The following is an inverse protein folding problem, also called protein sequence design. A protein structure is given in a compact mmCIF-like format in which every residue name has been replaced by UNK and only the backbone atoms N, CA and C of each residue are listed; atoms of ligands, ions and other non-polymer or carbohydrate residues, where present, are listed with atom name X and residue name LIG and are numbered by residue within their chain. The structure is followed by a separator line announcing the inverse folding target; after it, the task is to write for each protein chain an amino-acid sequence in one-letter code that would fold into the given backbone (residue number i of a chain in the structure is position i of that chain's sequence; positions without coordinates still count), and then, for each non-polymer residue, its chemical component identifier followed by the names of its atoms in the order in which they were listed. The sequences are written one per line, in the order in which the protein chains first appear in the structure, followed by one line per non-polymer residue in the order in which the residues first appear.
data_IF_638252614053
#
_entry.id   IF_638252614053
#
_cell.length_a   1.000
_cell.length_b   1.000
_cell.length_c   1.000
_cell.angle_alpha   90.00
_cell.angle_beta   90.00
_cell.angle_gamma   90.00
#
_symmetry.space_group_name_H-M   'P 1'
#
loop_
_entity.id
_entity.type
_entity.pdbx_description
1 polymer ?
#
# COMPACT_ATOMS: atom_id res chain seq x y z
N UNK A 1 5.69 -31.54 32.32
CA UNK A 1 4.52 -31.64 32.88
C UNK A 1 4.19 -29.81 33.72
N UNK A 2 3.68 -29.18 32.91
CA UNK A 2 2.74 -28.37 33.40
C UNK A 2 2.29 -27.18 32.57
N UNK A 3 0.85 -27.64 32.18
CA UNK A 3 0.35 -26.89 31.09
C UNK A 3 -0.59 -26.23 31.92
N UNK A 4 -0.19 -24.42 32.02
CA UNK A 4 -1.41 -23.61 32.35
C UNK A 4 -2.44 -23.42 31.54
N UNK A 5 -3.61 -23.71 31.40
CA UNK A 5 -4.36 -23.48 30.39
C UNK A 5 -5.33 -22.90 31.42
N UNK A 6 -5.71 -20.88 30.47
CA UNK A 6 -6.40 -20.16 31.10
C UNK A 6 -7.19 -20.06 29.88
N UNK A 7 -8.60 -20.33 30.23
CA UNK A 7 -9.64 -20.25 29.41
C UNK A 7 -10.67 -18.88 29.95
N UNK A 8 -10.20 -18.38 27.95
CA UNK A 8 -11.08 -17.21 28.68
C UNK A 8 -12.58 -17.16 28.10
N UNK A 9 -13.39 -16.87 28.73
CA UNK A 9 -14.73 -16.59 28.68
C UNK A 9 -15.00 -15.69 28.18
N UNK A 10 -15.61 -15.72 26.60
CA UNK A 10 -16.14 -13.90 26.37
C UNK A 10 -17.67 -14.50 26.54
N UNK A 11 -17.90 -13.43 27.50
CA UNK A 11 -19.39 -12.86 27.92
C UNK A 11 -19.77 -12.23 26.57
N UNK A 12 -20.91 -12.50 25.64
CA UNK A 12 -21.42 -12.03 24.55
C UNK A 12 -22.42 -10.75 24.79
N UNK A 13 -22.67 -9.80 25.05
CA UNK A 13 -23.31 -8.34 24.91
C UNK A 13 -24.21 -8.08 23.62
N UNK A 14 -25.02 -8.95 23.29
CA UNK A 14 -25.68 -8.73 22.38
C UNK A 14 -25.94 -6.73 22.50
N UNK A 15 -26.27 -6.30 21.39
CA UNK A 15 -26.03 -5.06 20.96
C UNK A 15 -26.53 -4.92 19.59
N UNK A 16 -27.85 -4.47 19.58
CA UNK A 16 -28.15 -4.37 17.93
C UNK A 16 -27.53 -3.80 16.95
N UNK A 17 -26.46 -3.62 16.79
CA UNK A 17 -25.98 -2.10 15.63
C UNK A 17 -24.81 -3.11 14.74
N UNK A 18 -25.17 -4.59 14.90
CA UNK A 18 -23.45 -4.96 13.84
C UNK A 18 -23.84 -5.75 12.58
N UNK A 19 -24.73 -5.12 12.05
CA UNK A 19 -25.26 -5.46 10.96
C UNK A 19 -25.00 -4.59 9.03
N UNK A 20 -23.69 -3.74 9.52
CA UNK A 20 -22.99 -2.84 8.05
C UNK A 20 -21.53 -3.85 8.39
N UNK A 21 -21.54 -4.50 7.35
CA UNK A 21 -20.60 -4.74 6.86
C UNK A 21 -18.91 -5.51 7.51
N UNK A 22 -19.18 -6.83 7.29
CA UNK A 22 -17.82 -7.88 7.88
C UNK A 22 -16.59 -7.21 6.95
N UNK A 23 -16.29 -6.82 5.82
CA UNK A 23 -15.19 -6.31 5.06
C UNK A 23 -14.90 -4.98 5.60
N UNK A 24 -15.43 -4.03 6.95
CA UNK A 24 -14.57 -3.16 7.51
C UNK A 24 -13.87 -3.46 8.67
N UNK A 25 -14.39 -4.99 9.31
CA UNK A 25 -14.27 -5.57 9.97
C UNK A 25 -12.91 -6.89 9.90
N UNK A 26 -12.76 -7.08 9.05
CA UNK A 26 -11.60 -7.74 8.24
C UNK A 26 -10.59 -6.89 8.31
N UNK A 27 -10.83 -5.57 7.82
CA UNK A 27 -9.86 -4.62 6.84
C UNK A 27 -9.25 -4.01 8.21
N UNK A 28 -10.02 -3.67 9.13
CA UNK A 28 -9.70 -3.46 10.34
C UNK A 28 -8.61 -3.62 11.38
N UNK A 29 -9.17 -5.43 11.42
CA UNK A 29 -8.41 -6.55 12.20
C UNK A 29 -7.39 -6.57 11.87
N UNK A 30 -6.97 -6.85 10.63
CA UNK A 30 -6.09 -7.22 9.59
C UNK A 30 -4.97 -5.82 9.96
N UNK A 31 -5.19 -4.82 10.12
CA UNK A 31 -4.77 -3.25 10.29
C UNK A 31 -4.34 -3.51 12.04
N UNK A 32 -5.04 -3.76 12.46
CA UNK A 32 -4.60 -3.74 14.05
C UNK A 32 -3.84 -4.68 14.84
N UNK A 33 -3.41 -5.35 14.24
CA UNK A 33 -2.20 -6.83 14.41
C UNK A 33 -0.98 -6.38 13.75
N UNK A 34 -0.98 -5.66 12.61
CA UNK A 34 0.46 -5.27 12.36
C UNK A 34 0.99 -3.64 13.12
N UNK A 35 -0.16 -3.05 14.10
CA UNK A 35 0.29 -1.44 14.47
C UNK A 35 0.47 -1.94 15.89
N UNK A 36 -0.01 -3.50 16.81
CA UNK A 36 0.04 -3.50 18.01
C UNK A 36 1.38 -4.25 18.52
N UNK A 37 1.74 -4.75 17.45
CA UNK A 37 3.30 -5.43 17.89
C UNK A 37 4.77 -4.18 18.11
N UNK A 38 4.37 -2.39 17.86
CA UNK A 38 5.35 -2.46 17.88
C UNK A 38 5.04 -1.41 19.29
N UNK A 39 4.11 -1.69 20.25
CA UNK A 39 4.15 -1.26 21.32
C UNK A 39 4.28 -1.54 22.53
N UNK A 40 5.44 -2.47 22.58
CA UNK A 40 5.79 -2.96 23.26
C UNK A 40 7.62 -2.76 22.92
N UNK A 41 8.51 -2.65 24.20
CA UNK A 41 9.99 -1.79 24.16
C UNK A 41 10.03 -0.72 23.74
N UNK A 42 10.21 0.43 23.86
CA UNK A 42 10.71 1.73 24.10
C UNK A 42 10.71 2.21 25.90
N UNK A 43 11.48 1.36 26.38
CA UNK A 43 12.07 2.14 27.89
C UNK A 43 11.91 3.51 27.83
N UNK A 44 10.99 4.74 27.77
CA UNK A 44 11.57 6.17 28.13
C UNK A 44 12.13 6.45 29.33
N UNK A 45 13.62 6.54 29.26
CA UNK A 45 14.20 7.17 30.65
C UNK A 45 13.65 9.02 30.62
N UNK A 46 13.01 8.70 31.55
CA UNK A 46 12.41 10.32 32.43
C UNK A 46 13.49 11.38 32.41
N UNK A 47 14.08 12.30 32.04
CA UNK A 47 14.64 13.31 32.86
C UNK A 47 13.61 14.51 32.13
N UNK A 48 12.41 15.04 33.13
CA UNK A 48 11.87 16.31 33.70
C UNK A 48 11.26 17.28 31.95
N UNK A 49 9.87 16.96 32.22
CA UNK A 49 9.51 17.83 31.93
C UNK A 49 7.82 17.86 31.18
N UNK A 50 6.96 17.62 31.92
CA UNK A 50 6.01 17.82 31.84
C UNK A 50 4.92 18.79 30.64
N UNK A 51 4.47 18.20 29.35
CA UNK A 51 3.16 18.59 28.99
C UNK A 51 2.77 17.48 28.05
N UNK A 52 1.36 16.88 28.47
CA UNK A 52 0.90 16.19 28.02
C UNK A 52 -0.07 16.81 26.16
N UNK A 53 0.63 16.41 25.16
CA UNK A 53 0.09 16.47 23.85
C UNK A 53 -0.50 15.61 23.82
N UNK A 54 -2.16 15.85 23.28
CA UNK A 54 -3.68 14.61 22.85
C UNK A 54 -3.03 14.37 21.13
N UNK A 55 -3.62 13.45 20.83
CA UNK A 55 -3.49 12.86 19.48
C UNK A 55 -4.40 13.81 18.67
N UNK A 56 -3.97 14.59 18.26
CA UNK A 56 -4.10 15.87 17.25
C UNK A 56 -3.88 15.50 15.27
N UNK A 57 -4.52 15.20 14.86
CA UNK A 57 -4.28 14.97 13.71
C UNK A 57 -3.02 16.51 12.84
N UNK A 58 -1.96 15.80 12.93
CA UNK A 58 -0.73 17.16 12.33
C UNK A 58 -1.54 17.23 10.52
N UNK A 59 -2.27 17.80 10.54
CA UNK A 59 -2.73 18.09 9.03
C UNK A 59 -1.13 18.67 8.33
N UNK A 60 -1.18 18.11 7.08
CA UNK A 60 0.12 17.96 6.34
C UNK A 60 -0.47 19.40 5.60
N UNK A 61 0.82 20.70 6.90
CA UNK A 61 0.81 22.11 6.22
C UNK A 61 1.29 22.36 4.69
N UNK A 62 0.78 22.44 3.83
CA UNK A 62 0.79 23.14 2.64
C UNK A 62 2.00 22.07 1.81
N UNK A 63 2.57 21.01 1.98
CA UNK A 63 3.96 20.85 1.48
C UNK A 63 4.00 20.33 0.43
N UNK A 64 5.09 21.52 0.16
CA UNK A 64 5.80 21.39 -1.18
C UNK A 64 6.21 19.96 -1.40
N UNK A 65 6.04 19.19 -2.14
CA UNK A 65 6.73 17.57 -2.78
C UNK A 65 7.63 18.00 -3.43
N UNK A 66 9.10 18.23 -3.51
CA UNK A 66 9.69 18.11 -4.53
C UNK A 66 10.55 16.73 -4.86
N UNK A 67 10.64 16.36 -6.27
CA UNK A 67 11.83 15.61 -6.46
C UNK A 67 12.70 15.23 -5.53
N UNK A 68 12.63 13.27 -5.30
CA UNK A 68 13.34 13.00 -4.33
C UNK A 68 14.06 11.96 -4.83
N UNK A 69 15.45 11.61 -4.73
CA UNK A 69 16.33 10.70 -5.23
C UNK A 69 16.47 9.20 -4.42
N UNK A 70 16.55 8.56 -4.39
CA UNK A 70 16.42 7.34 -4.02
C UNK A 70 17.62 6.73 -4.77
N UNK A 71 19.03 5.84 -3.54
CA UNK A 71 19.83 4.72 -4.01
C UNK A 71 19.18 3.73 -3.95
N UNK A 72 18.58 2.99 -5.11
CA UNK A 72 18.66 1.46 -5.20
C UNK A 72 19.84 0.77 -5.40
N UNK A 73 19.87 -0.56 -4.98
CA UNK A 73 21.20 -1.51 -5.15
C UNK A 73 21.07 -2.10 -6.42
N UNK A 74 19.73 -2.03 -7.28
CA UNK A 74 19.67 -2.60 -8.95
C UNK A 74 19.33 -1.94 -9.94
N UNK A 75 18.75 -0.57 -9.39
CA UNK A 75 18.67 0.52 -10.36
C UNK A 75 19.61 1.98 -9.86
N UNK A 76 20.39 2.11 -9.43
CA UNK A 76 21.38 3.38 -9.31
C UNK A 76 20.37 4.04 -8.55
N UNK A 77 20.47 5.35 -9.03
CA UNK A 77 19.62 6.25 -8.32
C UNK A 77 18.39 6.39 -9.05
N UNK A 78 17.53 6.33 -8.05
CA UNK A 78 15.83 6.44 -8.81
C UNK A 78 15.65 7.98 -8.17
N UNK A 79 15.00 8.58 -9.68
CA UNK A 79 14.12 10.32 -9.10
C UNK A 79 13.11 9.82 -9.52
N UNK A 80 11.99 10.09 -8.40
CA UNK A 80 10.67 10.01 -8.08
C UNK A 80 10.11 11.28 -8.30
N UNK A 81 8.65 11.60 -8.92
CA UNK A 81 7.84 12.67 -9.32
C UNK A 81 7.27 13.17 -7.71
N UNK A 82 7.24 14.16 -7.47
CA UNK A 82 6.50 14.68 -5.84
C UNK A 82 5.58 14.08 -6.03
N UNK A 83 4.29 14.03 -6.46
CA UNK A 83 3.24 12.97 -6.49
C UNK A 83 3.72 12.06 -5.92
N UNK A 84 4.23 11.08 -6.47
CA UNK A 84 4.76 9.66 -5.72
C UNK A 84 5.16 10.06 -4.65
N UNK A 85 6.38 10.65 -4.22
CA UNK A 85 6.89 11.35 -2.93
C UNK A 85 5.56 11.38 -1.96
N UNK A 86 4.55 12.36 -2.40
CA UNK A 86 3.20 12.41 -1.61
C UNK A 86 2.91 10.78 -0.79
N UNK A 87 2.74 9.89 -1.86
CA UNK A 87 2.19 9.08 -1.79
C UNK A 87 3.08 8.01 -0.52
N UNK A 88 4.53 7.85 -1.09
CA UNK A 88 5.60 7.13 -0.24
C UNK A 88 5.50 7.96 1.25
N UNK A 89 5.50 8.95 1.29
CA UNK A 89 5.45 9.47 3.01
C UNK A 89 4.26 9.17 3.93
N UNK A 90 3.41 8.62 3.27
CA UNK A 90 2.46 8.24 4.50
C UNK A 90 2.61 6.86 5.11
N UNK A 91 1.89 7.02 6.01
CA UNK A 91 2.25 5.43 7.22
C UNK A 91 1.80 3.99 6.79
N UNK A 92 0.69 3.77 5.39
CA UNK A 92 -0.05 3.21 4.47
C UNK A 92 1.39 2.56 3.74
N UNK A 93 1.75 3.90 2.74
CA UNK A 93 2.74 3.51 1.94
C UNK A 93 4.28 3.00 2.95
N UNK A 94 5.01 3.46 3.64
CA UNK A 94 5.80 3.27 4.65
C UNK A 94 5.96 1.74 5.31
N UNK A 95 4.71 1.47 5.34
CA UNK A 95 4.46 -0.19 6.21
C UNK A 95 5.42 -1.08 5.16
N UNK A 96 4.72 -1.06 4.13
CA UNK A 96 5.39 -2.04 2.90
C UNK A 96 7.02 -1.93 3.53
N UNK A 97 7.60 -1.21 4.31
CA UNK A 97 9.43 -1.68 4.43
C UNK A 97 9.71 -2.81 5.39
N UNK A 98 8.02 -2.93 6.03
CA UNK A 98 8.01 -4.64 6.71
C UNK A 98 7.81 -5.91 6.18
N UNK A 99 6.81 -5.58 5.10
CA UNK A 99 6.28 -7.02 4.61
C UNK A 99 7.71 -6.99 3.48
N UNK A 100 8.24 -8.72 3.79
CA UNK A 100 8.95 -9.04 3.09
C UNK A 100 8.79 -9.71 1.89
N UNK A 101 10.00 -9.19 0.92
CA UNK A 101 8.93 -9.54 -0.74
C UNK A 101 8.80 -11.10 -0.90
N UNK A 102 9.80 -12.10 -0.47
CA UNK A 102 9.64 -13.42 -0.63
C UNK A 102 9.20 -14.09 0.60
N UNK A 103 8.64 -13.66 1.83
CA UNK A 103 7.95 -14.23 3.11
C UNK A 103 9.14 -14.84 3.32
N UNK A 104 8.39 -16.45 3.53
CA UNK A 104 9.46 -16.98 4.37
C UNK A 104 10.92 -17.17 3.61
N UNK A 105 11.41 -17.46 3.04
CA UNK A 105 12.32 -17.41 1.74
C UNK A 105 14.04 -17.05 2.41
N UNK A 106 13.69 -15.83 3.42
CA UNK A 106 14.99 -15.50 3.93
C UNK A 106 15.63 -16.82 4.89
N UNK A 107 14.91 -17.61 5.52
CA UNK A 107 15.29 -18.47 6.21
C UNK A 107 16.01 -19.71 5.66
N UNK A 108 15.36 -19.85 4.27
CA UNK A 108 16.27 -20.70 3.51
C UNK A 108 17.44 -19.98 2.93
N UNK A 109 16.96 -18.68 2.20
CA UNK A 109 18.56 -17.93 1.11
C UNK A 109 18.48 -16.86 2.17
N UNK A 110 19.73 -16.08 3.46
CA UNK A 110 19.72 -15.29 4.36
C UNK A 110 19.90 -13.88 3.42
N UNK A 111 20.07 -13.58 1.60
CA UNK A 111 20.49 -12.80 1.02
C UNK A 111 18.82 -12.22 0.94
N UNK A 112 18.14 -13.22 1.38
CA UNK A 112 16.60 -12.49 0.69
C UNK A 112 15.93 -11.59 1.56
N UNK A 113 16.23 -10.81 1.71
CA UNK A 113 15.92 -9.77 3.03
C UNK A 113 15.28 -8.40 2.77
N UNK A 114 14.86 -8.12 1.53
CA UNK A 114 14.07 -7.32 -0.12
C UNK A 114 12.65 -6.85 0.86
N UNK A 115 12.41 -6.43 0.89
CA UNK A 115 10.76 -5.92 1.31
C UNK A 115 9.97 -5.09 0.08
N UNK A 116 8.54 -5.28 0.11
CA UNK A 116 7.88 -4.43 -0.80
C UNK A 116 8.16 -3.25 -1.05
N UNK A 117 8.62 -2.55 -0.40
CA UNK A 117 8.85 -1.26 -0.35
C UNK A 117 9.73 -0.97 -1.21
N UNK A 118 11.10 -1.36 -1.11
CA UNK A 118 12.10 -1.65 -2.22
C UNK A 118 11.59 -1.53 -3.76
N UNK A 119 11.02 -2.50 -3.91
CA UNK A 119 10.54 -3.53 -4.87
C UNK A 119 9.33 -2.26 -5.06
N UNK A 120 8.29 -1.91 -4.70
CA UNK A 120 7.48 -1.12 -5.20
C UNK A 120 8.50 0.48 -5.84
N UNK A 121 9.18 0.79 -5.33
CA UNK A 121 9.89 2.29 -5.75
C UNK A 121 10.92 1.26 -7.49
N UNK A 122 11.17 0.41 -7.16
CA UNK A 122 12.07 0.07 -8.72
C UNK A 122 11.02 -0.28 -9.43
N UNK A 123 9.75 -0.59 -9.60
CA UNK A 123 8.69 -0.82 -10.73
C UNK A 123 7.69 0.29 -10.53
N UNK A 124 7.80 1.22 -9.99
CA UNK A 124 7.47 2.61 -10.44
C UNK A 124 8.66 3.60 -10.97
N UNK A 125 9.79 3.31 -10.84
CA UNK A 125 11.11 3.67 -11.65
C UNK A 125 10.66 3.08 -13.36
N UNK A 126 10.50 1.78 -13.00
CA UNK A 126 10.60 1.00 -14.53
C UNK A 126 9.53 0.97 -15.55
N UNK A 127 8.46 1.14 -14.74
CA UNK A 127 7.03 1.92 -15.25
C UNK A 127 7.23 3.14 -15.99
N UNK A 128 7.73 3.93 -15.04
CA UNK A 128 7.82 5.15 -15.90
C UNK A 128 9.06 5.61 -16.86
N UNK A 129 10.23 4.46 -17.22
CA UNK A 129 11.05 4.57 -17.75
C UNK A 129 10.59 3.85 -19.10
N UNK A 130 9.70 2.94 -19.03
CA UNK A 130 9.59 2.12 -19.96
C UNK A 130 8.27 3.07 -21.01
N UNK A 131 7.55 3.63 -20.02
CA UNK A 131 6.51 4.37 -20.73
C UNK A 131 6.99 6.06 -21.72
N UNK A 132 7.84 6.11 -20.85
CA UNK A 132 8.79 7.63 -21.80
C UNK A 132 9.23 7.19 -23.33
N UNK A 133 10.00 5.85 -22.77
CA UNK A 133 10.94 5.62 -24.16
C UNK A 133 9.58 5.14 -25.19
N UNK A 134 8.67 4.54 -25.11
CA UNK A 134 7.52 4.14 -25.13
C UNK A 134 7.01 5.65 -26.41
N UNK A 135 6.57 6.34 -25.74
CA UNK A 135 6.33 8.02 -26.04
C UNK A 135 6.92 8.61 -27.09
N UNK A 136 8.44 8.36 -26.79
CA UNK A 136 9.68 8.85 -27.74
C UNK A 136 9.72 8.23 -28.96
N UNK A 137 9.85 6.92 -28.99
CA UNK A 137 9.97 5.79 -30.08
C UNK A 137 8.62 5.89 -30.87
N UNK A 138 7.63 6.69 -30.26
CA UNK A 138 5.97 6.50 -30.81
C UNK A 138 5.39 7.33 -30.73
N UNK A 139 5.69 8.72 -31.02
CA UNK A 139 4.65 9.79 -30.77
C UNK A 139 3.63 9.85 -31.39
N UNK A 140 2.99 8.81 -32.59
CA UNK A 140 1.64 8.83 -32.73
C UNK A 140 0.99 8.30 -31.54
N UNK A 141 1.31 7.48 -30.29
CA UNK A 141 0.99 7.16 -29.32
C UNK A 141 0.38 8.11 -28.48
N UNK A 142 0.66 9.39 -28.82
CA UNK A 142 -0.10 10.55 -27.95
C UNK A 142 0.19 10.76 -26.55
N UNK A 143 1.12 9.77 -26.05
CA UNK A 143 0.84 9.71 -24.29
C UNK A 143 1.64 11.07 -23.84
N UNK A 144 0.83 11.29 -22.65
CA UNK A 144 1.22 12.25 -22.04
C UNK A 144 1.89 12.13 -20.67
N UNK A 145 2.46 13.37 -20.01
CA UNK A 145 3.09 13.58 -18.75
C UNK A 145 1.77 12.74 -17.85
N UNK A 146 0.76 13.29 -18.20
CA UNK A 146 0.03 12.49 -16.88
C UNK A 146 -0.33 10.95 -17.10
N UNK A 147 -0.44 10.12 -18.33
CA UNK A 147 -0.29 8.72 -18.48
C UNK A 147 0.74 8.22 -18.04
N UNK A 148 2.01 8.80 -18.23
CA UNK A 148 3.20 8.56 -17.77
C UNK A 148 3.29 8.82 -15.80
N UNK A 149 2.64 9.46 -15.38
CA UNK A 149 2.72 9.71 -14.19
C UNK A 149 1.31 8.78 -13.55
N UNK A 150 0.14 8.56 -14.06
CA UNK A 150 -0.80 7.02 -14.01
C UNK A 150 -0.18 6.00 -13.84
N UNK A 151 0.66 5.65 -14.80
CA UNK A 151 1.54 4.62 -14.97
C UNK A 151 2.58 4.38 -13.53
N UNK A 152 3.66 5.43 -13.40
CA UNK A 152 4.47 5.45 -12.61
C UNK A 152 3.34 4.94 -11.32
N UNK A 153 2.13 5.67 -10.68
CA UNK A 153 1.72 5.72 -9.55
C UNK A 153 1.37 4.43 -9.61
N UNK A 154 0.29 3.67 -10.60
CA UNK A 154 0.01 2.42 -10.48
C UNK A 154 1.44 1.09 -10.18
N UNK A 155 2.36 1.76 -10.65
CA UNK A 155 4.10 0.56 -10.65
C UNK A 155 4.05 0.84 -9.15
N UNK A 156 3.86 2.02 -8.31
CA UNK A 156 3.76 2.45 -7.53
C UNK A 156 3.31 1.40 -6.03
N UNK A 157 1.83 1.78 -6.62
CA UNK A 157 0.70 0.98 -5.59
C UNK A 157 0.11 0.08 -5.53
N UNK A 158 0.95 -0.63 -6.65
CA UNK A 158 0.38 -2.37 -7.06
C UNK A 158 0.52 -2.80 -5.98
N UNK A 159 1.28 -2.87 -5.23
CA UNK A 159 1.30 -4.17 -3.97
C UNK A 159 1.37 -3.46 -2.68
N UNK A 160 0.75 -2.41 -2.62
CA UNK A 160 -0.27 -1.71 -1.41
C UNK A 160 -1.06 -2.38 -0.69
N UNK A 161 -1.51 -3.63 -1.52
CA UNK A 161 -2.38 -4.45 -0.26
C UNK A 161 -1.63 -5.53 -0.17
N UNK A 162 -0.51 -6.16 0.10
CA UNK A 162 0.28 -7.28 0.67
C UNK A 162 0.24 -7.20 1.94
N UNK A 163 -0.13 -8.42 2.64
CA UNK A 163 -0.18 -8.67 3.90
C UNK A 163 1.09 -9.34 4.50
N UNK A 164 1.13 -9.99 5.87
CA UNK A 164 2.43 -10.34 6.68
C UNK A 164 2.82 -12.17 5.54
N UNK A 165 4.11 -11.49 5.08
CA UNK A 165 4.45 -12.98 4.47
C UNK A 165 4.06 -12.63 2.89
N UNK A 166 3.44 -12.00 2.34
CA UNK A 166 3.07 -11.32 0.96
C UNK A 166 2.50 -12.66 0.59
N UNK A 167 2.89 -13.82 -0.69
CA UNK A 167 1.84 -14.36 -1.11
C UNK A 167 1.60 -15.44 -0.09
N UNK A 168 2.26 -15.67 0.77
CA UNK A 168 1.84 -16.52 1.95
C UNK A 168 0.45 -16.40 2.55
N UNK A 169 0.63 -14.77 3.01
CA UNK A 169 -0.94 -14.27 3.52
C UNK A 169 -1.92 -14.38 2.51
N UNK A 170 -1.95 -14.64 1.30
CA UNK A 170 -2.79 -14.62 0.04
C UNK A 170 -3.62 -16.03 0.36
N UNK A 171 -2.72 -16.83 0.57
CA UNK A 171 -2.91 -18.10 0.74
C UNK A 171 -3.69 -18.64 2.01
N UNK A 172 -3.01 -18.19 2.70
CA UNK A 172 -3.37 -18.08 4.43
C UNK A 172 -5.07 -17.90 4.43
N UNK A 173 -5.38 -16.89 3.69
CA UNK A 173 -6.85 -16.16 3.42
C UNK A 173 -7.29 -16.63 3.28
N UNK A 174 -7.30 -17.40 1.91
CA UNK A 174 -7.87 -18.59 1.11
C UNK A 174 -8.23 -19.98 2.06
N UNK A 175 -6.99 -20.11 2.61
CA UNK A 175 -7.72 -21.05 3.71
C UNK A 175 -8.61 -21.30 4.91
N UNK A 176 -8.28 -20.35 5.33
CA UNK A 176 -9.39 -19.78 6.19
C UNK A 176 -10.45 -19.67 5.87
N UNK A 177 -10.95 -18.83 4.23
CA UNK A 177 -12.04 -18.70 3.59
C UNK A 177 -12.72 -20.38 3.49
N UNK A 178 -12.25 -21.00 3.21
CA UNK A 178 -12.34 -22.53 2.94
C UNK A 178 -13.11 -23.33 3.98
N UNK A 179 -12.55 -23.12 5.63
CA UNK A 179 -12.69 -23.49 6.80
C UNK A 179 -14.04 -23.20 7.41
N UNK A 180 -13.70 -22.16 7.16
CA UNK A 180 -15.12 -20.98 7.59
C UNK A 180 -16.87 -20.80 6.56
N UNK A 181 -16.27 -21.48 5.51
CA UNK A 181 -17.51 -21.50 4.89
C UNK A 181 -18.12 -20.26 4.24
N UNK A 182 -17.14 -19.41 4.48
CA UNK A 182 -17.39 -17.99 3.45
C UNK A 182 -16.77 -18.01 2.07
N UNK A 183 -17.37 -17.48 1.25
CA UNK A 183 -17.13 -17.13 -0.31
C UNK A 183 -16.63 -15.90 -0.57
N UNK A 184 -15.56 -16.01 0.24
CA UNK A 184 -14.59 -14.44 -0.08
C UNK A 184 -13.16 -15.02 -0.42
N UNK A 185 -12.98 -14.29 -1.41
CA UNK A 185 -11.56 -14.68 -2.20
C UNK A 185 -10.75 -12.98 -2.10
N UNK A 186 -9.19 -13.06 -1.09
CA UNK A 186 -9.12 -12.27 -0.56
C UNK A 186 -7.76 -11.88 -1.79
N UNK A 187 -7.58 -10.94 -2.57
CA UNK A 187 -6.36 -10.64 -3.22
C UNK A 187 -5.66 -10.17 -3.09
N UNK A 188 -4.17 -9.61 -3.28
CA UNK A 188 -3.46 -8.43 -2.91
C UNK A 188 -4.26 -7.58 -3.63
N UNK A 189 -4.13 -7.77 -4.83
CA UNK A 189 -4.39 -6.41 -6.15
C UNK A 189 -5.44 -5.68 -5.85
N UNK A 190 -6.69 -5.54 -5.20
CA UNK A 190 -8.14 -5.69 -4.57
C UNK A 190 -7.75 -4.89 -3.23
N UNK A 191 -7.00 -5.35 -2.48
CA UNK A 191 -6.72 -4.57 -1.44
C UNK A 191 -6.18 -3.63 -1.72
N UNK A 192 -5.13 -3.37 -2.79
CA UNK A 192 -3.86 -2.60 -2.95
C UNK A 192 -5.13 -1.40 -3.71
N UNK A 193 -5.89 -1.66 -4.31
CA UNK A 193 -7.20 -0.60 -4.75
C UNK A 193 -7.66 0.02 -3.47
N UNK A 194 -8.23 -0.58 -2.42
CA UNK A 194 -9.01 -0.21 -0.91
C UNK A 194 -7.73 0.43 -0.22
N UNK A 195 -6.74 -0.07 -0.20
CA UNK A 195 -5.68 0.83 0.54
C UNK A 195 -5.07 2.05 -0.28
N UNK A 196 -4.90 2.10 -1.24
CA UNK A 196 -4.77 3.51 -2.06
C UNK A 196 -5.85 4.54 -2.01
N UNK A 197 -7.35 4.03 -1.93
CA UNK A 197 -8.24 4.77 -1.35
C UNK A 197 -8.41 5.07 -0.05
N UNK A 198 -7.62 4.57 0.76
CA UNK A 198 -7.60 4.59 2.46
C UNK A 198 -6.19 5.82 2.47
N UNK A 199 -5.73 5.11 2.03
CA UNK A 199 -4.07 6.44 1.94
C UNK A 199 -4.71 7.71 1.12
N UNK A 200 -5.04 8.04 0.34
CA UNK A 200 -5.64 9.15 -0.25
C UNK A 200 -6.26 9.66 0.77
N UNK A 201 -7.69 9.08 1.61
CA UNK A 201 -8.55 10.04 2.47
C UNK A 201 -7.43 9.98 4.04
N UNK A 202 -7.69 9.40 4.13
CA UNK A 202 -7.02 9.70 5.53
C UNK A 202 -5.59 10.62 5.73
N UNK A 203 -5.16 10.63 4.48
CA UNK A 203 -3.47 11.61 4.64
C UNK A 203 -4.13 12.88 3.40
N UNK A 204 -5.28 13.38 3.45
CA UNK A 204 -6.17 14.43 2.63
C UNK A 204 -4.60 14.49 1.38
N UNK A 205 -4.79 13.38 0.43
CA UNK A 205 -3.48 13.44 -1.02
C UNK A 205 -4.17 14.60 -2.16
N UNK A 206 -5.71 14.18 -2.23
CA UNK A 206 -6.42 14.92 -3.30
C UNK A 206 -6.50 16.06 -3.97
N UNK A 207 -6.23 17.16 -2.70
CA UNK A 207 -5.78 18.83 -3.30
C UNK A 207 -4.16 18.83 -3.32
N UNK A 208 -3.35 17.97 -2.92
CA UNK A 208 -1.79 17.37 -3.48
C UNK A 208 -1.76 16.67 -5.29
N UNK A 209 -1.96 16.39 -5.38
CA UNK A 209 -2.19 14.93 -6.44
C UNK A 209 -3.47 15.52 -7.52
N UNK A 210 -4.07 16.48 -7.48
CA UNK A 210 -5.23 17.50 -8.19
C UNK A 210 -3.96 18.63 -8.84
N UNK A 211 -2.74 19.07 -8.19
CA UNK A 211 -1.32 19.78 -8.92
C UNK A 211 -1.20 19.15 -9.96
N UNK A 212 -0.65 17.93 -9.70
CA UNK A 212 -0.15 17.13 -10.76
C UNK A 212 -1.15 16.75 -12.03
N UNK A 213 -2.45 17.47 -11.87
CA UNK A 213 -3.43 16.56 -12.74
C UNK A 213 -3.71 15.23 -12.57
N UNK A 214 -3.40 14.85 -11.29
CA UNK A 214 -3.82 13.53 -10.60
C UNK A 214 -5.19 14.05 -10.50
N UNK A 215 -6.75 13.79 -10.46
CA UNK A 215 -7.94 14.12 -9.96
C UNK A 215 -8.72 12.89 -10.08
N UNK A 216 -9.68 12.32 -9.60
CA UNK A 216 -10.48 11.38 -9.45
C UNK A 216 -10.78 10.21 -10.91
N UNK A 217 -10.38 10.94 -11.74
CA UNK A 217 -10.34 10.01 -13.09
C UNK A 217 -9.30 8.92 -13.24
N UNK A 218 -7.98 10.05 -13.08
CA UNK A 218 -6.84 9.06 -13.24
C UNK A 218 -6.50 8.60 -12.14
N UNK A 219 -7.06 8.49 -10.88
CA UNK A 219 -7.43 7.79 -9.82
C UNK A 219 -8.11 6.59 -10.27
N UNK A 220 -9.32 6.50 -10.39
CA UNK A 220 -9.86 5.22 -10.87
C UNK A 220 -8.80 4.58 -12.42
N UNK A 221 -8.04 5.25 -13.14
CA UNK A 221 -7.18 4.61 -14.24
C UNK A 221 -6.10 3.80 -13.53
N UNK A 222 -5.48 4.85 -12.15
CA UNK A 222 -4.60 3.82 -11.42
C UNK A 222 -4.81 2.49 -10.85
N UNK A 223 -6.20 2.70 -10.56
CA UNK A 223 -6.51 1.55 -10.27
C UNK A 223 -7.10 0.11 -11.19
N UNK A 224 -7.82 0.65 -12.18
CA UNK A 224 -7.60 -0.18 -13.29
C UNK A 224 -6.59 -0.78 -13.70
N UNK A 225 -5.52 -0.51 -14.03
CA UNK A 225 -4.11 -0.32 -14.24
C UNK A 225 -3.41 -1.71 -13.05
N UNK A 226 -4.28 -1.56 -11.45
CA UNK A 226 -3.44 -2.58 -10.67
C UNK A 226 -4.42 -3.85 -10.73
N UNK A 227 -6.00 -3.62 -10.78
CA UNK A 227 -6.90 -4.46 -11.14
C UNK A 227 -6.53 -5.40 -12.69
N UNK A 228 -5.80 -4.85 -13.53
CA UNK A 228 -5.97 -5.07 -14.72
C UNK A 228 -6.78 -5.50 -15.74
N UNK A 229 -8.11 -4.64 -15.54
CA UNK A 229 -8.92 -4.27 -16.18
C UNK A 229 -9.28 -3.05 -17.35
N UNK A 230 -9.07 -3.57 -18.26
CA UNK A 230 -8.57 -3.17 -20.16
C UNK A 230 -9.67 -2.54 -20.27
N UNK A 231 -9.77 -1.04 -20.86
CA UNK A 231 -10.63 0.11 -21.28
C UNK A 231 -11.67 -0.49 -22.28
N UNK A 232 -12.73 -0.66 -22.37
CA UNK A 232 -13.65 -1.18 -23.12
C UNK A 232 -13.61 -0.50 -24.73
N UNK A 233 -13.02 0.70 -24.85
CA UNK A 233 -13.14 1.01 -26.34
C UNK A 233 -11.75 1.67 -27.09
N UNK A 234 -10.55 0.50 -26.07
CA UNK A 234 -9.37 0.09 -26.73
C UNK A 234 -9.03 1.05 -26.65
N UNK A 235 -9.07 2.51 -26.38
CA UNK A 235 -8.01 3.74 -26.59
C UNK A 235 -7.44 3.81 -25.11
N UNK A 236 -5.78 4.03 -25.94
CA UNK A 236 -4.76 3.37 -25.39
C UNK A 236 -4.82 2.49 -24.25
N UNK A 237 -4.89 1.04 -24.70
CA UNK A 237 -5.22 -0.13 -24.48
C UNK A 237 -3.47 -0.73 -23.73
N UNK A 238 -2.19 -0.20 -24.71
CA UNK A 238 -1.06 -0.56 -24.44
C UNK A 238 -0.54 0.11 -23.64
N UNK A 239 -0.90 1.13 -22.53
CA UNK A 239 -0.89 1.04 -21.07
C UNK A 239 -1.10 -0.04 -20.49
N UNK A 240 -2.06 -0.66 -20.23
CA UNK A 240 -2.40 -1.82 -19.72
C UNK A 240 -1.42 -3.37 -19.59
N UNK A 241 -0.74 -3.03 -20.43
CA UNK A 241 0.53 -4.32 -20.99
C UNK A 241 1.90 -4.21 -19.95
#
# INVERSE_FOLDING_TARGET
MYIITRSLNLTFVKSSLLQRSASKIIFLYGLKYVILERSLDIETYDLNGCHCLSPHSKKLKSAHFSTKIFCDPVHGQISLHPACVAIIDTPQFQRLRSIKQTGFLEYVYPGSIHNRFSHSLGVCYLAGKYIRELGERQPELSITDVDILCVELAGLCHDLGHGPFSHSWEKYMHMASLQKKVNTVWKHEVVSINMLDYLIEDNNLLPILNKYGIGSKEISLVKDFIQGVQPQDGNKAFLYQ
#
